data_IF_349931401211
#
_entry.id   IF_349931401211
#
_cell.length_a   1.000
_cell.length_b   1.000
_cell.length_c   1.000
_cell.angle_alpha   90.00
_cell.angle_beta   90.00
_cell.angle_gamma   90.00
#
_symmetry.space_group_name_H-M   'P 1'
#
loop_
_entity.id
_entity.type
_entity.pdbx_description
1 polymer ?
#
# COMPACT_ATOMS: atom_id res chain seq x y z
N UNK A 1 -18.82 -4.96 -11.97
CA UNK A 1 -18.42 -3.52 -11.88
C UNK A 1 -19.44 -3.40 -13.44
N UNK A 2 -20.41 -2.72 -13.28
CA UNK A 2 -21.41 -1.87 -15.05
C UNK A 2 -20.93 -0.57 -15.10
N UNK A 3 -20.76 -0.44 -16.33
CA UNK A 3 -20.26 0.33 -17.00
C UNK A 3 -21.05 0.73 -18.42
N UNK A 4 -19.95 2.02 -19.03
CA UNK A 4 -21.11 2.52 -20.01
C UNK A 4 -21.97 2.47 -19.92
N UNK A 5 -22.90 2.95 -21.64
CA UNK A 5 -24.05 3.18 -21.57
C UNK A 5 -24.74 2.60 -22.78
N UNK A 6 -26.68 2.36 -22.79
CA UNK A 6 -27.02 2.21 -23.87
C UNK A 6 -26.50 0.88 -24.34
N UNK A 7 -26.31 0.52 -25.72
CA UNK A 7 -25.66 -0.13 -25.99
C UNK A 7 -23.83 -0.27 -26.12
N UNK A 8 -23.40 0.16 -25.75
CA UNK A 8 -22.09 -0.08 -24.70
C UNK A 8 -22.31 -0.27 -23.12
N UNK A 9 -23.33 -0.37 -22.70
CA UNK A 9 -23.26 -1.30 -21.41
C UNK A 9 -22.25 -2.53 -21.45
N UNK A 10 -21.49 -2.55 -20.74
CA UNK A 10 -20.63 -3.71 -20.42
C UNK A 10 -21.13 -4.30 -18.47
N UNK A 11 -21.10 -5.45 -18.48
CA UNK A 11 -20.84 -6.07 -16.99
C UNK A 11 -19.60 -6.79 -17.05
N UNK A 12 -18.69 -5.94 -15.96
CA UNK A 12 -17.46 -6.70 -16.35
C UNK A 12 -17.65 -7.26 -14.57
N UNK A 13 -17.26 -9.12 -14.56
CA UNK A 13 -16.95 -9.58 -13.37
C UNK A 13 -15.54 -8.91 -12.82
N UNK A 14 -15.33 -8.87 -12.00
CA UNK A 14 -14.07 -8.20 -11.46
C UNK A 14 -13.24 -9.53 -10.68
N UNK A 15 -14.47 -10.24 -9.84
CA UNK A 15 -14.76 -11.32 -9.04
C UNK A 15 -13.41 -11.97 -9.54
N UNK A 16 -14.20 -12.85 -10.82
CA UNK A 16 -13.56 -13.87 -11.79
C UNK A 16 -12.23 -13.64 -12.25
N UNK A 17 -11.90 -12.12 -12.41
CA UNK A 17 -10.81 -12.03 -13.24
C UNK A 17 -9.67 -11.88 -12.23
N UNK A 18 -10.25 -11.17 -10.81
CA UNK A 18 -9.11 -10.94 -10.03
C UNK A 18 -8.91 -12.69 -9.60
N UNK A 19 -9.75 -13.26 -9.24
CA UNK A 19 -10.12 -14.41 -8.67
C UNK A 19 -8.62 -15.10 -9.48
N UNK A 20 -8.62 -15.59 -10.80
CA UNK A 20 -8.07 -16.20 -11.60
C UNK A 20 -6.63 -15.73 -11.55
N UNK A 21 -6.38 -14.51 -11.15
CA UNK A 21 -4.96 -13.99 -11.14
C UNK A 21 -4.34 -14.08 -9.97
N UNK A 22 -5.05 -14.24 -8.64
CA UNK A 22 -4.44 -14.51 -7.20
C UNK A 22 -5.68 -15.02 -6.38
N UNK A 23 -5.76 -15.81 -5.96
CA UNK A 23 -6.99 -15.97 -4.77
C UNK A 23 -7.26 -15.52 -3.55
N UNK A 24 -8.44 -15.00 -3.18
CA UNK A 24 -8.62 -14.18 -2.51
C UNK A 24 -8.33 -12.25 -2.73
N UNK A 25 -7.64 -12.56 -4.02
CA UNK A 25 -7.65 -10.89 -4.48
C UNK A 25 -8.59 -9.83 -4.35
N UNK A 26 -9.92 -10.48 -4.86
CA UNK A 26 -11.06 -10.23 -5.28
C UNK A 26 -11.26 -9.62 -3.63
N UNK A 27 -11.22 -10.01 -2.45
CA UNK A 27 -11.30 -9.70 -0.92
C UNK A 27 -10.39 -8.42 -0.75
N UNK A 28 -9.19 -8.29 -1.11
CA UNK A 28 -8.44 -7.84 -0.39
C UNK A 28 -8.38 -6.32 -1.54
N UNK A 29 -9.54 -6.64 -2.48
CA UNK A 29 -9.53 -5.13 -3.27
C UNK A 29 -9.80 -3.93 -2.84
N UNK A 30 -10.24 -3.86 -1.94
CA UNK A 30 -10.77 -2.64 -1.33
C UNK A 30 -9.64 -2.01 -0.15
N UNK A 31 -8.84 -3.34 0.30
CA UNK A 31 -7.67 -3.11 1.53
C UNK A 31 -6.59 -2.58 0.39
N UNK A 32 -6.56 -2.87 -0.34
CA UNK A 32 -5.77 -3.07 -1.65
C UNK A 32 -5.60 -1.24 -2.19
N UNK A 33 -6.65 -1.13 -2.73
CA UNK A 33 -7.11 0.22 -3.30
C UNK A 33 -7.12 1.34 -2.05
N UNK A 34 -7.55 1.00 -0.77
CA UNK A 34 -7.13 2.18 0.44
C UNK A 34 -5.92 2.67 0.55
N UNK A 35 -4.98 1.61 0.20
CA UNK A 35 -3.34 0.99 1.17
C UNK A 35 -2.69 1.99 -0.56
N UNK A 36 -2.84 1.39 -1.55
CA UNK A 36 -1.84 1.89 -2.97
C UNK A 36 -2.78 3.40 -3.21
N UNK A 37 -4.07 4.18 -2.70
CA UNK A 37 -3.94 5.51 -2.79
C UNK A 37 -5.33 5.70 -3.50
N UNK A 38 -6.33 6.19 -2.62
CA UNK A 38 -7.17 6.22 -3.23
C UNK A 38 -7.91 8.14 -2.85
N UNK A 39 -9.26 8.49 -2.93
CA UNK A 39 -9.19 9.64 -2.87
C UNK A 39 -9.53 10.73 -1.23
N UNK A 40 -9.49 9.11 -0.32
CA UNK A 40 -9.40 9.74 1.22
C UNK A 40 -7.84 9.30 1.34
N UNK A 41 -7.09 8.76 0.90
CA UNK A 41 -5.60 8.30 1.14
C UNK A 41 -4.73 8.51 0.18
N UNK A 42 -3.85 9.48 0.62
CA UNK A 42 -2.54 9.55 -0.71
C UNK A 42 -1.89 8.48 -0.78
N UNK A 43 -1.58 8.62 -2.55
CA UNK A 43 -0.88 7.53 -3.10
C UNK A 43 0.36 7.39 -2.93
N UNK A 44 1.53 6.26 -2.75
CA UNK A 44 2.90 6.52 -2.67
C UNK A 44 3.45 7.55 -4.33
N UNK A 45 4.33 8.46 -3.49
CA UNK A 45 5.15 8.93 -4.68
C UNK A 45 5.47 7.76 -5.78
N UNK A 46 4.95 8.28 -7.02
CA UNK A 46 5.75 7.79 -8.28
C UNK A 46 5.01 6.48 -8.01
N UNK A 47 4.43 5.55 -7.49
CA UNK A 47 4.22 4.34 -7.69
C UNK A 47 2.31 4.47 -7.91
N UNK A 48 2.08 4.05 -9.31
CA UNK A 48 1.03 3.85 -9.72
C UNK A 48 0.71 2.47 -9.58
N UNK A 49 -0.72 2.24 -9.59
CA UNK A 49 -1.23 0.65 -9.12
C UNK A 49 -0.95 -0.71 -10.14
N UNK A 50 -0.31 -0.56 -10.92
CA UNK A 50 0.41 -1.70 -11.79
C UNK A 50 1.25 -2.58 -11.08
N UNK A 51 2.15 -1.73 -10.86
CA UNK A 51 3.43 -2.75 -10.39
C UNK A 51 3.27 -3.21 -8.73
N UNK A 52 2.54 -2.13 -8.23
CA UNK A 52 2.01 -2.78 -6.57
C UNK A 52 1.33 -3.86 -6.68
N UNK A 53 -0.11 -4.04 -7.70
CA UNK A 53 -0.48 -5.37 -7.92
C UNK A 53 0.01 -6.49 -8.38
N UNK A 54 1.54 -6.08 -9.40
CA UNK A 54 2.29 -7.61 -9.23
C UNK A 54 2.91 -7.88 -8.47
N UNK A 55 3.35 -7.04 -7.15
CA UNK A 55 3.94 -7.65 -6.51
C UNK A 55 3.10 -8.15 -5.75
N UNK A 56 1.57 -8.19 -5.16
CA UNK A 56 0.55 -9.15 -5.11
C UNK A 56 0.40 -10.44 -5.44
N UNK A 57 0.55 -10.36 -6.64
CA UNK A 57 -0.08 -11.71 -7.78
C UNK A 57 1.74 -12.18 -7.73
N UNK A 58 2.40 -11.69 -7.66
CA UNK A 58 3.32 -13.08 -7.61
C UNK A 58 4.26 -12.99 -5.83
N UNK A 59 3.30 -13.18 -4.70
CA UNK A 59 3.60 -13.77 -3.79
C UNK A 59 3.09 -14.59 -3.89
N UNK A 60 3.86 -15.70 -3.42
CA UNK A 60 3.34 -17.13 -3.72
C UNK A 60 2.60 -17.15 -2.13
N UNK A 61 3.05 -17.05 -1.10
CA UNK A 61 3.13 -17.06 0.00
C UNK A 61 1.81 -16.68 0.63
N UNK A 62 1.02 -15.90 0.07
CA UNK A 62 -0.12 -14.78 -0.05
C UNK A 62 0.12 -14.02 1.08
N UNK A 63 0.88 -13.86 1.71
CA UNK A 63 1.37 -12.75 2.71
C UNK A 63 0.71 -11.48 2.44
N UNK A 64 1.42 -10.99 1.34
CA UNK A 64 0.29 -9.56 1.15
C UNK A 64 -0.84 -9.61 0.09
N UNK A 65 -1.94 -10.40 -0.06
CA UNK A 65 -3.03 -10.97 0.08
C UNK A 65 -4.06 -10.37 1.30
N UNK A 66 -3.29 -11.36 2.03
CA UNK A 66 -3.85 -11.91 3.71
C UNK A 66 -3.38 -9.93 4.46
N UNK A 67 -2.86 -9.64 4.00
CA UNK A 67 -2.49 -8.13 4.63
C UNK A 67 -3.74 -7.06 4.32
N UNK A 68 -3.92 -7.51 2.78
CA UNK A 68 -4.87 -6.73 2.47
C UNK A 68 -6.37 -7.08 2.42
N UNK A 69 -6.19 -8.28 2.92
CA UNK A 69 -7.97 -8.59 3.51
C UNK A 69 -8.37 -8.76 5.47
N UNK A 70 -6.90 -8.70 5.87
CA UNK A 70 -6.97 -8.39 7.09
C UNK A 70 -7.29 -6.67 7.28
N UNK A 71 -6.94 -5.54 6.09
CA UNK A 71 -7.57 -4.60 6.59
C UNK A 71 -9.23 -4.62 6.78
N UNK A 72 -9.44 -3.16 7.17
CA UNK A 72 -11.21 -3.47 7.71
C UNK A 72 -11.82 -3.85 9.03
N UNK A 73 -10.68 -4.71 9.69
CA UNK A 73 -10.38 -5.25 10.84
C UNK A 73 -9.69 -4.80 12.00
N UNK A 74 -9.54 -5.35 13.00
CA UNK A 74 -8.73 -4.98 14.24
C UNK A 74 -6.86 -5.97 13.49
N UNK A 75 -6.66 -4.21 13.57
CA UNK A 75 -5.04 -4.48 13.16
C UNK A 75 -4.37 -5.10 14.12
N UNK A 76 -3.20 -5.90 13.48
CA UNK A 76 -2.27 -7.22 14.36
C UNK A 76 -0.84 -6.64 14.22
N UNK A 77 0.10 -6.83 15.27
CA UNK A 77 1.83 -6.41 14.92
C UNK A 77 2.44 -7.04 13.07
N UNK A 78 1.41 -8.13 13.16
CA UNK A 78 1.96 -9.06 11.72
C UNK A 78 1.75 -8.22 10.74
N UNK A 79 0.29 -7.26 10.49
CA UNK A 79 0.10 -6.23 9.32
C UNK A 79 1.09 -5.62 9.34
N UNK A 80 1.31 -4.96 10.29
CA UNK A 80 2.94 -3.81 9.94
C UNK A 80 4.07 -4.62 9.14
N UNK A 81 4.28 -6.13 9.84
CA UNK A 81 5.66 -6.83 9.03
C UNK A 81 5.09 -6.85 7.70
N UNK A 82 4.17 -7.44 7.53
CA UNK A 82 3.59 -7.34 6.03
C UNK A 82 3.63 -6.30 4.94
N UNK A 83 3.06 -4.89 5.62
CA UNK A 83 2.86 -3.63 5.27
C UNK A 83 4.21 -3.21 4.50
N UNK A 84 5.03 -3.32 5.51
CA UNK A 84 6.65 -2.67 5.97
C UNK A 84 7.23 -3.61 4.57
N UNK A 85 7.29 -4.96 4.35
CA UNK A 85 7.78 -5.98 3.51
C UNK A 85 7.55 -5.70 1.85
N UNK A 86 6.27 -5.83 1.42
CA UNK A 86 5.55 -4.82 1.02
C UNK A 86 5.84 -3.49 0.00
N UNK A 87 6.05 -2.53 1.20
CA UNK A 87 6.65 -0.98 0.66
C UNK A 87 7.69 -1.56 0.26
N UNK A 88 8.56 -2.10 1.12
CA UNK A 88 10.14 -2.13 0.32
C UNK A 88 10.28 -2.72 -0.75
N UNK A 89 9.48 -4.06 -1.32
CA UNK A 89 9.47 -4.28 -2.39
C UNK A 89 9.33 -3.71 -3.31
N UNK A 90 7.85 -2.70 -3.34
CA UNK A 90 7.13 -1.46 -4.16
C UNK A 90 8.55 -0.32 -4.68
N UNK A 91 9.49 -0.32 -3.26
CA UNK A 91 10.34 0.94 -3.98
C UNK A 91 11.66 -0.01 -4.32
N UNK A 92 11.51 -1.22 -4.68
CA UNK A 92 12.65 -1.90 -5.57
C UNK A 92 13.78 -2.71 -4.70
N UNK A 93 13.13 -2.88 -3.13
CA UNK A 93 14.10 -3.54 -2.59
C UNK A 93 13.36 -4.80 -1.99
N UNK A 94 13.44 -5.91 -2.38
CA UNK A 94 12.97 -7.31 -2.37
C UNK A 94 13.23 -7.90 -1.11
N UNK A 95 14.44 -7.92 -0.95
CA UNK A 95 15.19 -8.42 0.24
C UNK A 95 15.15 -7.63 1.93
N UNK A 96 14.55 -6.41 1.86
CA UNK A 96 14.28 -5.54 2.83
C UNK A 96 13.11 -6.40 3.28
N UNK A 97 12.83 -6.24 4.85
CA UNK A 97 11.50 -6.21 5.44
C UNK A 97 11.65 -4.74 6.15
N UNK A 98 12.47 -4.18 6.98
CA UNK A 98 12.32 -3.08 7.41
C UNK A 98 12.14 -1.90 6.00
N UNK A 99 11.35 -1.02 6.34
CA UNK A 99 11.01 0.35 5.61
C UNK A 99 11.58 1.37 5.85
N UNK A 100 12.38 1.54 7.39
CA UNK A 100 13.25 2.42 8.44
C UNK A 100 14.62 2.13 7.12
N UNK A 101 15.46 0.89 7.50
CA UNK A 101 16.69 0.23 6.57
C UNK A 101 16.09 0.60 5.15
N UNK A 102 15.14 0.00 4.29
CA UNK A 102 14.71 0.38 3.00
C UNK A 102 15.22 2.05 2.68
N UNK A 103 14.81 2.88 3.65
CA UNK A 103 15.01 4.22 3.44
C UNK A 103 16.44 4.93 3.70
N UNK A 104 16.58 4.43 4.32
CA UNK A 104 18.28 4.73 4.43
C UNK A 104 19.30 3.87 3.04
N UNK A 105 18.97 3.10 2.85
CA UNK A 105 19.73 2.27 1.57
C UNK A 105 19.64 3.40 0.81
N UNK A 106 18.03 3.73 0.33
CA UNK A 106 18.15 4.65 -1.14
C UNK A 106 18.17 5.54 -1.00
N UNK A 107 18.35 6.16 0.29
CA UNK A 107 19.22 7.62 0.61
C UNK A 107 20.80 7.36 0.14
N UNK A 108 21.36 6.65 0.68
CA UNK A 108 23.11 6.33 0.42
C UNK A 108 22.73 6.33 -1.43
N UNK A 109 22.20 5.17 -2.06
CA UNK A 109 22.18 4.88 -3.32
C UNK A 109 21.98 6.30 -4.00
N UNK A 110 21.03 7.23 -3.69
CA UNK A 110 20.81 8.77 -3.74
C UNK A 110 22.02 9.72 -3.51
N UNK A 111 22.50 9.44 -2.75
CA UNK A 111 23.84 10.60 -2.74
C UNK A 111 25.14 10.12 -2.85
N UNK A 112 25.31 8.74 -2.81
CA UNK A 112 26.40 7.89 -3.52
C UNK A 112 27.47 8.33 -2.31
N UNK A 113 28.61 8.10 -2.42
CA UNK A 113 29.93 8.12 -1.73
C UNK A 113 29.93 9.32 -1.07
N UNK A 114 30.43 9.72 0.17
CA UNK A 114 30.54 10.99 1.14
C UNK A 114 31.18 11.17 0.61
N UNK A 115 32.11 11.94 0.31
CA UNK A 115 33.33 12.47 0.30
C UNK A 115 33.71 13.12 1.59
N UNK A 116 35.01 13.12 2.38
CA UNK A 116 35.21 13.31 3.82
C UNK A 116 35.67 14.74 3.79
N UNK A 117 36.20 15.54 2.87
CA UNK A 117 36.28 16.75 2.64
C UNK A 117 35.13 17.74 2.10
N UNK A 118 34.64 17.28 1.70
CA UNK A 118 33.15 18.03 1.28
C UNK A 118 31.88 16.99 1.19
N UNK A 119 31.41 16.45 2.49
CA UNK A 119 29.80 15.51 2.29
C UNK A 119 28.92 16.00 1.26
N UNK A 120 28.82 17.04 1.06
CA UNK A 120 27.39 17.78 0.48
C UNK A 120 28.49 17.45 -1.64
N UNK A 121 29.13 17.49 -1.61
CA UNK A 121 29.96 17.79 -3.15
C UNK A 121 28.96 16.41 -4.39
N UNK A 122 28.83 15.33 -3.74
CA UNK A 122 27.81 14.55 -4.36
C UNK A 122 26.23 14.22 -4.55
N UNK A 123 26.07 15.47 -3.57
CA UNK A 123 24.83 15.46 -3.63
C UNK A 123 23.98 16.54 -4.58
N UNK A 124 23.50 16.13 -6.23
CA UNK A 124 22.79 16.99 -6.47
C UNK A 124 21.46 16.94 -6.89
N UNK A 125 20.88 17.49 -6.50
CA UNK A 125 18.91 17.87 -6.74
C UNK A 125 18.51 16.32 -5.79
N UNK A 126 18.83 16.18 -4.57
CA UNK A 126 17.91 15.10 -4.02
C UNK A 126 16.46 14.98 -3.61
N UNK A 127 15.28 14.16 -4.35
CA UNK A 127 14.47 14.25 -4.51
C UNK A 127 13.93 13.49 -3.26
N UNK A 128 13.84 13.58 -2.25
CA UNK A 128 13.33 13.02 -0.99
C UNK A 128 12.58 12.33 -0.90
N UNK A 129 10.99 12.61 -2.08
CA UNK A 129 9.95 12.27 -2.69
C UNK A 129 10.31 11.00 -2.71
N UNK A 130 11.04 10.38 -3.58
CA UNK A 130 11.75 9.04 -4.17
C UNK A 130 11.80 8.09 -2.65
N UNK A 131 12.34 8.39 -1.85
CA UNK A 131 12.42 7.98 -0.75
C UNK A 131 11.25 7.16 -0.43
N UNK A 132 11.52 5.36 0.18
CA UNK A 132 10.08 5.16 1.04
C UNK A 132 9.45 6.04 2.06
N UNK A 133 8.63 5.95 2.49
CA UNK A 133 8.01 6.25 4.02
C UNK A 133 9.36 6.13 5.12
N UNK A 134 9.03 6.79 6.14
CA UNK A 134 9.44 6.24 7.51
C UNK A 134 8.20 5.26 7.74
N UNK A 135 8.43 4.83 9.12
CA UNK A 135 7.91 3.40 9.86
C UNK A 135 6.42 4.76 10.13
N UNK A 136 6.80 5.58 10.57
CA UNK A 136 5.73 6.63 11.54
C UNK A 136 4.39 6.69 10.59
N UNK A 137 5.31 7.16 9.23
CA UNK A 137 4.18 7.55 7.93
C UNK A 137 3.60 6.40 7.83
N UNK A 138 4.05 5.09 7.94
CA UNK A 138 3.58 3.70 7.11
C UNK A 138 2.62 3.76 7.96
N UNK A 139 2.97 3.66 9.83
CA UNK A 139 1.83 2.81 10.30
C UNK A 139 0.43 4.32 10.27
N UNK A 140 0.88 5.29 9.87
CA UNK A 140 -0.50 6.51 9.62
C UNK A 140 -0.97 5.85 8.83
N UNK A 141 -0.21 5.55 7.53
CA UNK A 141 -1.06 5.05 6.18
C UNK A 141 -1.40 3.92 6.24
N UNK A 142 -1.53 2.74 6.96
CA UNK A 142 -1.82 1.38 7.28
C UNK A 142 -3.54 2.08 7.86
N UNK A 143 -3.40 2.43 8.82
CA UNK A 143 -4.86 3.02 10.12
C UNK A 143 -5.43 3.47 8.99
N UNK A 144 -5.29 4.86 8.40
CA UNK A 144 -5.67 5.11 7.33
C UNK A 144 -6.60 4.70 6.61
N UNK A 145 -5.74 3.68 5.96
CA UNK A 145 -6.19 2.96 4.87
C UNK A 145 -7.28 1.79 5.76
N UNK A 146 -6.80 1.18 6.71
CA UNK A 146 -7.97 0.30 7.64
C UNK A 146 -9.05 0.93 7.55
N UNK A 147 -9.12 2.13 8.35
CA UNK A 147 -10.42 3.11 8.45
C UNK A 147 -11.55 2.64 7.66
N UNK A 148 -10.67 3.61 6.13
CA UNK A 148 -11.51 3.37 4.73
C UNK A 148 -11.77 2.34 4.29
N UNK A 149 -11.01 0.84 4.27
CA UNK A 149 -11.72 -0.60 4.15
C UNK A 149 -12.82 -0.81 4.53
N UNK A 150 -12.76 -0.41 6.72
CA UNK A 150 -13.70 -0.65 7.24
C UNK A 150 -14.88 -0.38 6.76
N UNK A 151 -15.17 1.30 6.29
CA UNK A 151 -16.18 2.20 6.01
C UNK A 151 -16.71 1.45 4.54
N UNK A 152 -15.78 0.88 3.61
CA UNK A 152 -16.36 0.46 2.17
C UNK A 152 -17.00 -1.07 2.92
N UNK A 153 -16.34 -1.64 2.93
CA UNK A 153 -16.57 -3.31 3.54
C UNK A 153 -17.92 -3.39 4.39
N UNK A 154 -18.34 -2.05 5.34
CA UNK A 154 -19.61 -2.37 6.08
C UNK A 154 -20.36 -1.11 5.08
N UNK A 155 -20.51 -0.94 4.11
CA UNK A 155 -21.24 0.10 3.17
C UNK A 155 -22.79 -0.37 3.20
N UNK A 156 -22.68 -1.63 3.36
CA UNK A 156 -24.74 -1.80 3.57
C UNK A 156 -25.26 -2.24 5.32
N UNK A 157 -23.89 -1.94 6.51
CA UNK A 157 -24.50 -1.30 7.70
C UNK A 157 -24.65 -0.44 8.16
N UNK A 158 -25.68 -0.03 9.08
CA UNK A 158 -26.08 1.49 9.55
C UNK A 158 -24.89 1.75 10.74
N UNK A 159 -24.01 1.25 11.25
CA UNK A 159 -22.86 1.18 12.00
C UNK A 159 -21.93 0.38 11.72
N UNK A 160 -20.66 1.46 11.98
CA UNK A 160 -19.13 0.44 11.95
C UNK A 160 -19.12 0.30 13.51
N UNK A 161 -19.23 -1.32 13.25
CA UNK A 161 -18.89 -2.51 14.37
C UNK A 161 -18.10 -1.76 15.76
N UNK A 162 -16.92 -1.22 15.14
CA UNK A 162 -15.62 -1.18 15.96
C UNK A 162 -15.67 0.13 17.03
N UNK A 163 -16.28 0.95 17.02
CA UNK A 163 -16.42 2.14 18.21
C UNK A 163 -14.88 3.09 17.38
N UNK A 164 -14.65 3.30 16.18
CA UNK A 164 -13.52 3.61 15.74
C UNK A 164 -13.53 5.23 15.14
N UNK A 165 -12.99 5.85 16.18
CA UNK A 165 -13.33 7.21 15.77
C UNK A 165 -12.42 8.23 14.44
N UNK A 166 -12.71 8.26 13.33
CA UNK A 166 -12.07 9.09 12.50
C UNK A 166 -10.49 9.88 12.74
N UNK A 167 -10.78 10.51 14.11
CA UNK A 167 -9.43 11.30 14.92
C UNK A 167 -8.41 9.96 14.88
N UNK A 168 -8.98 8.55 14.67
CA UNK A 168 -7.84 7.76 15.36
C UNK A 168 -7.10 7.59 14.75
N UNK A 169 -7.35 8.03 13.04
CA UNK A 169 -6.19 7.96 12.14
C UNK A 169 -5.87 9.15 11.29
N UNK A 170 -6.45 10.60 11.99
CA UNK A 170 -5.67 11.47 11.67
C UNK A 170 -4.61 12.34 12.52
#
# INVERSE_FOLDING_TARGET
MDCGMGNDRRYINITNILEERRPGLPQALPGYYAFTGCDFTAGFYRKGKVKPLEIVEKDDTGKFVNFFISLGDLLSDGDFDAASEYVCSMYGQIKVKDVDEARYRKLIAMTGKVDQENPLASIKKLDCALLPPTRRTLEMKIRRANYVTMLWTNAATATLGMGTSPCDYG
#
